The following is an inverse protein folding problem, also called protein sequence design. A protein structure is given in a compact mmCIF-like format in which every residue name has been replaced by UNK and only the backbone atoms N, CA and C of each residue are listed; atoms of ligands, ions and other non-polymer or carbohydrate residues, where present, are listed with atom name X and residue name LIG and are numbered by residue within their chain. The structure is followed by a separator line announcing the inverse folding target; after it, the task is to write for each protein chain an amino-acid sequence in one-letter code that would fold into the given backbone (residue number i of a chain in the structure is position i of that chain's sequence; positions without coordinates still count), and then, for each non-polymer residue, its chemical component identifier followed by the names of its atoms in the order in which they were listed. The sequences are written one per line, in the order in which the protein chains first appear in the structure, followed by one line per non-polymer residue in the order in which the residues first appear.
data_IF_634039533862
#
_entry.id   IF_634039533862
#
_cell.length_a   1.000
_cell.length_b   1.000
_cell.length_c   1.000
_cell.angle_alpha   90.00
_cell.angle_beta   90.00
_cell.angle_gamma   90.00
#
_symmetry.space_group_name_H-M   'P 1'
#
loop_
_entity.id
_entity.type
_entity.pdbx_description
1 polymer ?
#
# COMPACT_ATOMS: atom_id res chain seq x y z
N UNK A 1 -34.19 0.43 -85.16
CA UNK A 1 -32.16 0.43 -85.04
C UNK A 1 -32.58 0.90 -83.76
N UNK A 2 -31.10 0.78 -83.12
CA UNK A 2 -31.04 1.45 -81.80
C UNK A 2 -31.57 1.37 -80.53
N UNK A 3 -31.04 0.42 -79.97
CA UNK A 3 -30.76 0.61 -78.41
C UNK A 3 -30.08 1.65 -77.62
N UNK A 4 -30.68 1.86 -76.53
CA UNK A 4 -29.76 2.70 -75.59
C UNK A 4 -30.52 2.77 -74.35
N UNK A 5 -29.68 2.69 -73.14
CA UNK A 5 -30.10 2.91 -71.93
C UNK A 5 -30.76 2.03 -70.95
N UNK A 6 -30.38 0.57 -70.48
CA UNK A 6 -29.81 0.42 -68.44
C UNK A 6 -30.25 1.85 -67.95
N UNK A 7 -31.94 1.65 -67.73
CA UNK A 7 -32.41 2.70 -66.54
C UNK A 7 -33.24 1.62 -65.29
N UNK A 8 -33.94 0.80 -65.79
CA UNK A 8 -34.52 0.07 -65.07
C UNK A 8 -34.42 -1.42 -63.86
N UNK A 9 -33.22 -1.45 -63.56
CA UNK A 9 -32.56 -2.03 -62.13
C UNK A 9 -31.87 -1.11 -61.01
N UNK A 10 -32.70 -0.06 -60.84
CA UNK A 10 -32.04 1.28 -60.12
C UNK A 10 -33.09 1.86 -59.57
N UNK A 11 -34.20 1.22 -59.04
CA UNK A 11 -34.84 1.71 -58.19
C UNK A 11 -35.95 1.13 -57.00
N UNK A 12 -35.59 -0.28 -56.65
CA UNK A 12 -36.25 -0.63 -55.24
C UNK A 12 -35.37 -1.65 -54.55
N UNK A 13 -34.82 -2.85 -55.37
CA UNK A 13 -33.85 -3.50 -54.86
C UNK A 13 -32.38 -3.03 -53.98
N UNK A 14 -32.35 -1.77 -54.45
CA UNK A 14 -31.20 -1.13 -53.67
C UNK A 14 -31.69 -0.30 -52.57
N UNK A 15 -32.67 -0.76 -52.17
CA UNK A 15 -33.39 0.21 -51.15
C UNK A 15 -33.24 -0.51 -49.61
N UNK A 16 -32.62 -1.71 -50.11
CA UNK A 16 -32.62 -2.76 -48.63
C UNK A 16 -31.35 -3.18 -48.20
N UNK A 17 -29.96 -2.52 -48.50
CA UNK A 17 -28.88 -2.73 -48.24
C UNK A 17 -28.47 -1.04 -47.20
N UNK A 18 -29.52 -0.64 -46.90
CA UNK A 18 -29.52 0.83 -46.26
C UNK A 18 -30.14 0.54 -44.69
N UNK A 19 -30.39 -0.22 -43.90
CA UNK A 19 -30.78 -0.07 -42.85
C UNK A 19 -29.08 -0.43 -41.94
N UNK A 20 -28.16 0.76 -42.41
CA UNK A 20 -26.91 0.51 -41.39
C UNK A 20 -27.13 1.85 -40.13
N UNK A 21 -28.41 2.05 -39.53
CA UNK A 21 -28.81 3.03 -38.98
C UNK A 21 -29.20 2.41 -37.65
N UNK A 22 -28.60 1.21 -37.32
CA UNK A 22 -28.36 0.79 -35.64
C UNK A 22 -27.37 -0.17 -35.16
N UNK A 23 -26.36 0.18 -36.22
CA UNK A 23 -24.82 -0.20 -35.78
C UNK A 23 -23.67 1.00 -35.54
N UNK A 24 -24.85 2.34 -36.07
CA UNK A 24 -24.16 3.55 -35.50
C UNK A 24 -24.50 3.89 -33.82
N UNK A 25 -25.68 3.56 -33.23
CA UNK A 25 -25.75 3.79 -31.75
C UNK A 25 -24.92 2.79 -30.66
N UNK A 26 -24.54 1.67 -31.01
CA UNK A 26 -23.26 1.24 -30.58
C UNK A 26 -22.17 2.06 -30.72
N UNK A 27 -22.20 2.74 -31.51
CA UNK A 27 -20.79 3.79 -31.73
C UNK A 27 -21.33 4.95 -31.48
N UNK A 28 -22.39 5.23 -30.41
CA UNK A 28 -22.12 6.37 -29.64
C UNK A 28 -21.02 5.97 -28.38
N UNK A 29 -20.12 6.08 -29.05
CA UNK A 29 -18.89 5.76 -28.26
C UNK A 29 -18.63 6.45 -27.54
N UNK A 30 -18.69 5.80 -26.06
CA UNK A 30 -18.67 6.10 -25.18
C UNK A 30 -19.35 7.27 -24.55
N UNK A 31 -20.60 7.41 -23.68
CA UNK A 31 -20.97 8.66 -23.06
C UNK A 31 -19.61 9.28 -22.37
N UNK A 32 -19.02 10.19 -22.55
CA UNK A 32 -17.87 10.85 -22.09
C UNK A 32 -17.91 10.77 -20.12
N UNK A 33 -19.14 10.66 -19.78
CA UNK A 33 -19.24 10.72 -18.55
C UNK A 33 -18.89 9.17 -18.00
N UNK A 34 -18.87 8.13 -19.29
CA UNK A 34 -18.09 6.84 -18.80
C UNK A 34 -16.89 7.14 -18.58
N UNK A 35 -15.90 7.62 -19.74
CA UNK A 35 -14.82 8.07 -19.54
C UNK A 35 -14.30 8.88 -18.16
N UNK A 36 -14.64 9.77 -17.91
CA UNK A 36 -14.79 10.71 -16.45
C UNK A 36 -14.64 9.71 -15.32
N UNK A 37 -16.13 9.04 -15.63
CA UNK A 37 -16.15 7.83 -13.99
C UNK A 37 -14.87 6.89 -14.11
N UNK A 38 -14.45 6.57 -15.45
CA UNK A 38 -13.57 5.53 -15.25
C UNK A 38 -12.18 6.14 -15.15
N UNK A 39 -12.22 7.29 -15.36
CA UNK A 39 -10.67 8.17 -15.19
C UNK A 39 -10.73 8.23 -13.23
N UNK A 40 -11.82 8.54 -12.66
CA UNK A 40 -11.87 8.79 -11.36
C UNK A 40 -11.74 7.38 -10.86
N UNK A 41 -11.89 6.48 -10.83
CA UNK A 41 -11.83 4.84 -10.74
C UNK A 41 -10.08 4.44 -10.69
N UNK A 42 -9.52 4.86 -11.83
CA UNK A 42 -8.10 4.48 -11.85
C UNK A 42 -7.43 5.37 -11.80
N UNK A 43 -7.67 6.67 -10.92
CA UNK A 43 -6.91 7.57 -10.23
C UNK A 43 -7.32 7.19 -8.78
N UNK A 44 -8.05 6.75 -8.36
CA UNK A 44 -8.45 6.14 -7.06
C UNK A 44 -7.58 5.26 -6.74
N UNK A 45 -7.59 4.24 -7.70
CA UNK A 45 -6.75 2.61 -7.64
C UNK A 45 -5.14 3.61 -7.64
N UNK A 46 -4.86 4.35 -8.22
CA UNK A 46 -3.59 4.97 -8.58
C UNK A 46 -3.15 5.67 -7.30
N UNK A 47 -3.82 6.49 -7.11
CA UNK A 47 -3.76 7.04 -5.47
C UNK A 47 -3.60 5.88 -4.20
N UNK A 48 -4.87 4.59 -4.09
CA UNK A 48 -3.97 3.39 -3.28
C UNK A 48 -3.01 2.74 -3.53
N UNK A 49 -2.54 2.73 -4.97
CA UNK A 49 -1.27 1.98 -4.96
C UNK A 49 -0.21 2.76 -4.58
N UNK A 50 -0.09 4.01 -4.54
CA UNK A 50 0.89 4.75 -4.66
C UNK A 50 1.16 5.28 -2.98
N UNK A 51 -0.02 5.13 -2.15
CA UNK A 51 -0.26 5.19 -1.00
C UNK A 51 0.07 3.92 -0.20
N UNK A 52 -0.40 2.75 -0.53
CA UNK A 52 -0.03 1.61 -0.49
C UNK A 52 1.61 1.17 -0.52
N UNK A 53 1.99 1.72 -1.38
CA UNK A 53 3.76 1.72 -2.11
C UNK A 53 4.50 2.73 -0.61
N UNK A 54 3.69 3.98 -0.31
CA UNK A 54 4.43 5.22 0.32
C UNK A 54 4.31 4.93 2.14
N UNK A 55 2.66 4.35 2.26
CA UNK A 55 2.19 4.39 3.98
C UNK A 55 3.31 3.26 4.26
N UNK A 56 4.10 3.08 5.42
CA UNK A 56 4.52 2.40 6.37
C UNK A 56 3.75 2.57 7.91
N UNK A 57 2.52 1.63 7.99
CA UNK A 57 2.17 1.35 9.09
C UNK A 57 3.12 0.77 10.05
N UNK A 58 3.56 1.46 11.02
CA UNK A 58 4.68 1.06 11.90
C UNK A 58 3.53 1.07 12.99
N UNK A 59 3.81 -0.39 13.76
CA UNK A 59 3.38 0.20 15.64
C UNK A 59 4.18 0.25 16.62
N UNK A 60 4.61 1.23 17.13
CA UNK A 60 5.71 1.78 18.28
C UNK A 60 4.95 1.19 19.40
N UNK A 61 5.56 0.84 20.39
CA UNK A 61 5.75 1.12 21.73
C UNK A 61 6.54 1.71 22.20
N UNK A 62 5.91 2.34 23.39
CA UNK A 62 7.21 3.33 24.18
C UNK A 62 7.75 2.43 25.05
N UNK A 63 9.09 2.62 25.53
CA UNK A 63 10.08 1.87 26.72
C UNK A 63 10.25 2.54 27.22
N UNK A 64 11.19 2.44 28.19
CA UNK A 64 12.71 3.04 28.62
C UNK A 64 14.09 1.89 28.59
N UNK A 65 14.88 2.33 27.96
CA UNK A 65 16.13 2.20 27.72
C UNK A 65 17.29 2.78 28.92
N UNK A 66 18.06 1.81 29.82
CA UNK A 66 19.24 2.09 30.36
C UNK A 66 20.28 1.45 29.62
N UNK A 67 21.03 2.97 29.13
CA UNK A 67 22.63 2.37 28.61
C UNK A 67 23.25 2.03 29.66
N UNK A 68 24.59 0.76 29.65
CA UNK A 68 25.70 1.04 30.59
C UNK A 68 26.57 0.28 29.07
N UNK A 69 27.97 0.57 29.47
CA UNK A 69 28.96 -0.22 28.27
C UNK A 69 28.55 -0.30 26.80
N UNK A 70 27.52 1.19 26.31
CA UNK A 70 27.85 0.31 25.14
C UNK A 70 26.37 -0.36 24.79
N UNK A 71 25.54 -1.21 25.71
CA UNK A 71 24.42 -1.82 25.71
C UNK A 71 23.34 -1.33 25.89
N UNK A 72 21.83 -1.22 25.36
CA UNK A 72 20.92 -0.70 25.59
C UNK A 72 20.03 -1.82 26.58
N UNK A 73 19.60 -1.77 27.93
CA UNK A 73 18.70 -2.94 28.58
C UNK A 73 17.56 -2.05 28.69
N UNK A 74 16.57 -2.46 27.75
CA UNK A 74 15.24 -2.06 27.12
C UNK A 74 14.31 -2.50 27.56
N UNK A 75 13.46 -1.74 28.48
CA UNK A 75 12.43 -2.20 28.77
C UNK A 75 11.06 -1.45 28.87
N UNK A 76 10.22 -2.32 28.11
CA UNK A 76 8.70 -1.83 28.05
C UNK A 76 7.84 -1.25 29.20
N UNK A 77 7.24 -0.19 28.92
CA UNK A 77 6.47 0.50 29.89
C UNK A 77 4.94 0.30 29.51
N UNK A 78 4.70 -0.02 28.70
CA UNK A 78 3.21 -0.08 27.80
C UNK A 78 2.73 -1.53 27.86
N UNK A 79 2.28 -1.68 26.87
CA UNK A 79 1.04 -2.64 26.70
C UNK A 79 1.59 -4.00 27.02
N UNK A 80 1.33 -4.83 28.26
CA UNK A 80 1.47 -6.41 28.90
C UNK A 80 2.60 -7.51 27.42
N UNK A 81 1.65 -7.49 26.17
CA UNK A 81 1.91 -8.70 25.90
C UNK A 81 2.45 -8.18 24.08
N UNK A 82 3.16 -6.98 24.11
CA UNK A 82 3.89 -6.66 23.32
C UNK A 82 5.04 -7.82 23.04
N UNK A 83 5.22 -8.76 22.14
CA UNK A 83 5.96 -9.79 21.88
C UNK A 83 7.20 -9.66 21.83
N UNK A 84 8.09 -8.75 21.92
CA UNK A 84 9.28 -8.34 21.71
C UNK A 84 10.48 -9.62 21.30
N UNK A 85 10.71 -9.43 20.09
CA UNK A 85 11.92 -10.76 19.32
C UNK A 85 12.65 -9.88 19.12
N UNK A 86 13.79 -10.31 18.50
CA UNK A 86 15.18 -10.57 17.85
C UNK A 86 14.82 -9.60 16.42
N UNK A 87 16.21 -8.53 16.12
CA UNK A 87 15.67 -8.10 15.01
C UNK A 87 14.57 -6.28 14.72
N UNK A 88 13.79 -6.78 15.94
CA UNK A 88 12.97 -5.54 15.59
C UNK A 88 13.83 -4.33 16.25
N UNK A 89 13.25 -3.13 15.68
CA UNK A 89 14.02 -1.70 15.73
C UNK A 89 13.54 -1.06 16.61
N UNK A 90 14.52 -0.43 17.56
CA UNK A 90 14.57 0.57 18.59
C UNK A 90 14.87 1.97 18.41
N UNK A 91 14.14 3.01 18.49
CA UNK A 91 14.84 4.19 18.41
C UNK A 91 15.25 4.77 19.71
N UNK A 92 15.71 5.44 19.76
CA UNK A 92 16.46 6.19 20.94
C UNK A 92 16.85 7.59 20.10
N UNK A 93 15.78 8.41 20.64
CA UNK A 93 16.15 10.12 20.00
C UNK A 93 15.88 10.11 18.86
N UNK A 94 17.04 10.51 17.65
CA UNK A 94 17.00 10.44 16.21
C UNK A 94 17.47 9.24 15.82
N UNK A 95 18.25 7.89 16.70
CA UNK A 95 19.10 7.29 16.23
C UNK A 95 18.19 5.90 16.42
N UNK A 96 18.15 4.94 15.32
CA UNK A 96 18.12 3.72 14.75
C UNK A 96 19.01 2.38 15.11
N UNK A 97 18.26 1.45 16.40
CA UNK A 97 19.48 0.20 16.24
C UNK A 97 18.55 -0.84 16.49
N UNK A 98 19.23 -1.94 16.15
CA UNK A 98 18.36 -3.25 16.38
C UNK A 98 18.65 -4.20 17.55
N UNK A 99 17.43 -4.49 17.93
CA UNK A 99 17.33 -5.31 19.21
C UNK A 99 18.04 -6.97 18.75
N UNK A 100 19.07 -7.14 19.72
CA UNK A 100 20.17 -8.47 19.52
C UNK A 100 19.37 -9.86 20.25
N UNK A 101 18.84 -9.54 21.77
CA UNK A 101 18.69 -10.47 22.32
C UNK A 101 17.65 -9.87 22.87
N UNK A 102 16.64 -10.68 23.03
CA UNK A 102 15.53 -10.70 24.67
C UNK A 102 15.32 -12.29 25.36
N UNK A 103 15.05 -11.40 26.65
CA UNK A 103 15.51 -12.40 27.34
C UNK A 103 13.95 -11.82 28.36
N UNK A 104 13.77 -12.95 29.37
CA UNK A 104 12.72 -12.35 29.99
C UNK A 104 13.12 -12.41 31.67
N UNK A 105 13.17 -11.50 32.50
CA UNK A 105 14.05 -11.61 33.64
C UNK A 105 13.56 -12.78 34.98
N UNK A 106 13.61 -12.19 36.01
CA UNK A 106 13.28 -13.23 36.98
C UNK A 106 11.29 -12.71 37.69
N UNK A 107 11.20 -11.68 37.01
CA UNK A 107 9.58 -11.64 37.23
C UNK A 107 8.60 -12.06 35.86
N UNK A 108 9.44 -12.13 35.37
CA UNK A 108 8.24 -12.67 34.05
C UNK A 108 8.43 -11.56 33.33
N UNK A 109 9.05 -10.34 33.00
CA UNK A 109 8.95 -9.73 32.01
C UNK A 109 10.03 -9.39 31.11
N UNK A 110 9.80 -8.91 29.69
CA UNK A 110 10.36 -9.18 28.70
C UNK A 110 11.40 -7.85 28.53
N UNK A 111 12.98 -8.22 28.84
CA UNK A 111 13.84 -7.21 28.63
C UNK A 111 14.59 -7.77 27.11
N UNK A 112 15.24 -6.67 26.52
CA UNK A 112 15.47 -6.81 25.08
C UNK A 112 17.09 -6.03 25.66
N UNK A 113 17.64 -6.40 24.72
CA UNK A 113 19.06 -5.78 24.77
C UNK A 113 19.46 -5.70 23.07
N UNK A 114 20.10 -4.04 23.29
CA UNK A 114 20.56 -3.63 21.69
C UNK A 114 21.67 -2.79 22.11
N UNK A 115 22.89 -3.39 21.05
CA UNK A 115 23.96 -2.54 20.94
C UNK A 115 24.20 -0.79 20.38
N UNK A 116 24.42 0.08 21.32
CA UNK A 116 24.33 1.05 20.93
C UNK A 116 25.29 1.92 21.21
N UNK A 117 25.49 3.29 20.73
CA UNK A 117 26.47 3.98 20.79
C UNK A 117 26.33 5.23 21.78
N UNK A 118 25.33 5.45 22.51
CA UNK A 118 24.89 6.24 23.24
C UNK A 118 25.38 6.17 24.54
N UNK A 119 25.64 7.47 25.50
CA UNK A 119 26.76 7.90 26.48
C UNK A 119 25.75 6.66 27.62
N UNK A 120 26.54 6.61 28.80
CA UNK A 120 25.25 5.75 29.68
C UNK A 120 24.44 6.58 30.42
N UNK A 121 23.26 6.43 30.78
CA UNK A 121 22.46 6.75 30.37
C UNK A 121 20.85 6.59 30.78
N UNK A 122 19.66 6.75 31.00
CA UNK A 122 18.66 6.37 30.94
C UNK A 122 18.08 7.46 29.90
N UNK A 123 16.82 6.49 29.07
CA UNK A 123 16.72 7.14 27.68
C UNK A 123 15.18 6.87 28.01
N UNK A 124 14.31 7.41 27.06
CA UNK A 124 13.02 7.10 26.42
C UNK A 124 13.20 6.59 25.35
N UNK A 125 12.95 5.00 24.75
CA UNK A 125 12.61 4.58 23.75
C UNK A 125 11.68 4.31 22.99
N UNK A 126 11.52 3.86 21.84
CA UNK A 126 10.26 3.77 21.08
C UNK A 126 10.09 2.73 20.18
N UNK A 127 9.89 1.10 20.70
CA UNK A 127 10.11 0.16 19.83
C UNK A 127 9.54 -0.38 18.66
N UNK A 128 9.69 -0.57 17.76
CA UNK A 128 9.04 -0.82 16.11
C UNK A 128 8.80 -2.20 16.49
N UNK A 129 7.39 -2.54 17.01
CA UNK A 129 6.62 -3.81 17.06
C UNK A 129 6.33 -4.26 15.63
N UNK A 130 5.77 -3.58 15.01
CA UNK A 130 5.38 -4.11 13.43
C UNK A 130 5.32 -3.09 12.43
N UNK A 131 6.00 -3.54 11.51
CA UNK A 131 6.07 -2.84 10.38
C UNK A 131 5.14 -3.75 9.10
N UNK A 132 4.13 -2.98 9.01
CA UNK A 132 3.16 -3.22 7.80
C UNK A 132 2.92 -2.52 6.25
N UNK A 133 3.61 -2.82 5.60
CA UNK A 133 3.74 -2.87 4.45
C UNK A 133 2.10 -2.82 3.97
N UNK A 134 1.32 -1.85 3.36
CA UNK A 134 0.05 -2.17 2.68
C UNK A 134 -0.26 -2.86 1.73
N UNK A 135 0.77 -3.08 0.99
CA UNK A 135 1.27 -3.79 -0.28
C UNK A 135 1.42 -5.36 -0.29
N UNK A 136 1.69 -5.83 1.22
CA UNK A 136 1.54 -7.37 1.51
C UNK A 136 0.42 -7.68 1.29
N UNK A 137 -0.60 -7.03 1.70
CA UNK A 137 -1.62 -7.42 2.11
C UNK A 137 -2.76 -7.72 0.71
N UNK A 138 -2.28 -7.40 -0.53
CA UNK A 138 -2.90 -7.45 -1.71
C UNK A 138 -1.76 -8.72 -2.44
N UNK A 139 -0.93 -9.59 -1.67
CA UNK A 139 -0.10 -10.25 -2.33
C UNK A 139 0.26 -11.44 -1.39
N UNK A 140 -0.66 -11.09 -0.36
CA UNK A 140 -0.88 -12.47 0.73
C UNK A 140 -2.10 -13.49 0.42
#
# INVERSE_FOLDING_TARGET
MEEKSSGIFRQRSLERISSPEQLTDYLKVTNPGIWVLLAAVIVLFAGLFVWSMVGDLETVVDGVAVVHDSTAEIMVTGSVNSKMSSGMTVRIGEEEYSISTVEEDDHGRSVAYAPVNEADGKYDVRIVTESIHPIKFLFD
#
